data_IF_143095425432
#
_entry.id   IF_143095425432
#
_cell.length_a   1.000
_cell.length_b   1.000
_cell.length_c   1.000
_cell.angle_alpha   90.00
_cell.angle_beta   90.00
_cell.angle_gamma   90.00
#
_symmetry.space_group_name_H-M   'P 1'
#
loop_
_entity.id
_entity.type
_entity.pdbx_description
1 polymer ?
#
# COMPACT_ATOMS: atom_id res chain seq x y z
N UNK A 1 8.55 23.01 5.35
CA UNK A 1 8.09 23.88 4.46
C UNK A 1 8.56 22.88 3.13
N UNK A 2 7.51 23.02 2.33
CA UNK A 2 8.18 22.09 1.08
C UNK A 2 9.03 22.75 0.22
N UNK A 3 10.36 21.97 -0.45
CA UNK A 3 11.42 22.59 -1.33
C UNK A 3 10.85 22.22 -2.37
N UNK A 4 11.68 22.77 -3.48
CA UNK A 4 11.57 22.40 -4.96
C UNK A 4 11.80 20.96 -5.11
N UNK A 5 12.52 20.05 -4.56
CA UNK A 5 12.63 18.75 -5.04
C UNK A 5 11.26 18.10 -4.18
N UNK A 6 10.74 18.13 -3.16
CA UNK A 6 9.75 17.92 -2.63
C UNK A 6 8.56 18.19 -3.47
N UNK A 7 8.16 19.50 -3.98
CA UNK A 7 7.06 19.66 -4.89
C UNK A 7 7.27 18.70 -6.17
N UNK A 8 8.55 18.97 -6.79
CA UNK A 8 8.59 17.80 -7.99
C UNK A 8 8.41 16.57 -7.88
N UNK A 9 9.14 15.92 -6.66
CA UNK A 9 8.41 14.45 -6.04
C UNK A 9 6.46 14.28 -6.40
N UNK A 10 6.16 15.28 -5.15
CA UNK A 10 4.87 14.76 -5.65
C UNK A 10 4.07 15.53 -7.19
N UNK A 11 4.31 16.37 -8.00
CA UNK A 11 4.25 16.27 -9.20
C UNK A 11 4.67 15.26 -9.65
N UNK A 12 5.72 14.11 -9.48
CA UNK A 12 5.82 13.14 -10.09
C UNK A 12 4.77 12.33 -9.61
N UNK A 13 4.64 11.68 -8.31
CA UNK A 13 3.34 11.33 -7.93
C UNK A 13 2.40 11.29 -8.47
N UNK A 14 1.80 12.23 -8.93
CA UNK A 14 0.48 13.20 -9.23
C UNK A 14 0.12 12.61 -10.79
N UNK A 15 1.46 12.89 -11.61
CA UNK A 15 1.44 12.47 -12.98
C UNK A 15 1.81 10.90 -13.27
N UNK A 16 1.81 9.71 -12.29
CA UNK A 16 1.60 8.71 -12.24
C UNK A 16 0.87 7.95 -13.32
N UNK A 17 -0.07 8.46 -13.59
CA UNK A 17 -0.86 8.00 -14.59
C UNK A 17 -0.46 7.95 -16.66
N UNK A 18 0.52 9.20 -16.25
CA UNK A 18 1.06 9.29 -17.49
C UNK A 18 2.55 8.52 -17.74
N UNK A 19 2.82 8.26 -16.49
CA UNK A 19 4.28 7.39 -16.22
C UNK A 19 4.46 6.01 -16.54
N UNK A 20 3.42 5.56 -15.47
CA UNK A 20 3.36 3.50 -15.63
C UNK A 20 2.68 3.53 -16.69
N UNK A 21 3.06 3.25 -17.47
CA UNK A 21 2.56 2.26 -18.91
C UNK A 21 2.05 1.19 -18.60
N UNK A 22 1.94 0.34 -17.45
CA UNK A 22 1.36 -0.65 -17.82
C UNK A 22 1.36 -1.18 -15.77
N UNK A 23 0.35 -1.73 -15.49
CA UNK A 23 0.27 -2.37 -14.01
C UNK A 23 0.18 -3.81 -14.13
N UNK A 24 1.04 -4.75 -13.54
CA UNK A 24 0.91 -6.39 -14.18
C UNK A 24 -0.20 -6.79 -13.10
N UNK A 25 -1.03 -7.79 -14.00
CA UNK A 25 -1.48 -8.55 -13.32
C UNK A 25 -1.82 -9.09 -12.03
N UNK A 26 -0.21 -9.62 -11.61
CA UNK A 26 0.00 -9.48 -9.98
C UNK A 26 -0.34 -8.39 -9.31
N UNK A 27 -0.37 -6.90 -9.84
CA UNK A 27 -0.15 -5.90 -8.37
C UNK A 27 -1.55 -5.11 -9.00
N UNK A 28 -3.04 -5.90 -9.79
CA UNK A 28 -3.92 -5.99 -10.11
C UNK A 28 -4.33 -6.54 -8.55
N UNK A 29 -4.15 -7.97 -8.75
CA UNK A 29 -4.25 -8.86 -7.36
C UNK A 29 -4.08 -8.34 -6.37
N UNK A 30 -2.92 -7.53 -6.03
CA UNK A 30 -2.43 -6.98 -4.83
C UNK A 30 -3.10 -5.69 -4.43
N UNK A 31 -4.32 -5.65 -4.97
CA UNK A 31 -5.34 -3.81 -5.14
C UNK A 31 -4.46 -2.98 -5.35
N UNK A 32 -3.45 -3.01 -5.86
CA UNK A 32 -2.52 -1.79 -6.48
C UNK A 32 -3.74 -1.10 -7.12
N UNK A 33 -4.35 0.16 -6.86
CA UNK A 33 -5.18 1.31 -7.51
C UNK A 33 -4.15 2.34 -8.15
N UNK A 34 -4.68 2.58 -8.81
CA UNK A 34 -4.16 3.73 -9.98
C UNK A 34 -4.56 5.15 -9.29
N UNK A 35 -3.81 6.49 -8.97
CA UNK A 35 -2.17 6.39 -9.48
C UNK A 35 -1.28 6.36 -8.74
N UNK A 36 -0.31 5.35 -8.94
CA UNK A 36 0.67 5.32 -7.76
C UNK A 36 1.78 5.15 -8.77
N UNK A 37 3.02 5.29 -8.09
CA UNK A 37 4.60 5.21 -8.57
C UNK A 37 5.65 4.58 -7.82
N UNK A 38 6.63 3.84 -7.83
CA UNK A 38 7.37 3.10 -6.60
C UNK A 38 8.54 4.25 -6.92
N UNK A 39 9.53 4.13 -6.21
CA UNK A 39 10.65 4.99 -6.00
C UNK A 39 11.79 5.12 -7.14
N UNK A 40 11.62 3.83 -7.55
CA UNK A 40 12.65 3.95 -9.02
C UNK A 40 11.72 5.03 -9.88
N UNK A 41 10.34 4.67 -10.24
CA UNK A 41 10.19 5.81 -11.30
C UNK A 41 10.65 7.31 -11.13
N UNK A 42 9.92 7.33 -9.56
CA UNK A 42 10.10 8.75 -9.11
C UNK A 42 12.12 8.93 -9.35
N UNK A 43 13.00 8.37 -9.43
CA UNK A 43 14.38 8.43 -9.27
C UNK A 43 14.20 8.80 -11.55
N UNK A 44 13.53 7.91 -11.98
CA UNK A 44 13.68 7.88 -13.53
C UNK A 44 13.19 9.22 -13.64
N UNK A 45 12.63 10.15 -13.01
CA UNK A 45 12.14 11.58 -14.09
C UNK A 45 12.39 12.82 -12.90
N UNK A 46 13.40 12.30 -11.93
CA UNK A 46 14.40 13.40 -11.12
C UNK A 46 15.94 13.37 -12.27
N UNK A 47 16.58 14.91 -11.45
CA UNK A 47 17.99 15.03 -12.32
C UNK A 47 19.24 13.22 -11.74
N UNK A 48 19.61 12.80 -12.66
CA UNK A 48 20.49 12.38 -12.69
C UNK A 48 21.02 12.21 -11.22
N UNK A 49 21.70 13.62 -11.07
CA UNK A 49 22.74 13.70 -10.38
C UNK A 49 21.82 13.65 -8.67
N UNK A 50 21.07 12.87 -8.75
CA UNK A 50 20.19 12.96 -7.02
C UNK A 50 19.93 12.08 -6.69
N UNK A 51 20.89 11.39 -5.72
CA UNK A 51 20.94 10.09 -5.35
C UNK A 51 19.86 9.50 -4.58
N UNK A 52 19.80 8.32 -4.98
CA UNK A 52 18.43 7.27 -4.27
C UNK A 52 18.28 7.62 -2.93
N UNK A 53 19.46 7.42 -1.91
CA UNK A 53 18.71 7.64 -0.57
C UNK A 53 18.51 9.11 -0.15
N UNK A 54 18.73 9.58 -0.83
CA UNK A 54 18.38 11.59 -0.85
C UNK A 54 16.78 11.59 -0.98
N UNK A 55 16.38 10.70 -2.12
CA UNK A 55 14.89 10.58 -2.69
C UNK A 55 14.12 9.68 -1.81
N UNK A 56 14.54 8.87 -0.89
CA UNK A 56 14.29 7.91 -0.06
C UNK A 56 13.80 8.99 1.16
N UNK A 57 15.01 9.47 1.82
CA UNK A 57 14.74 10.63 3.00
C UNK A 57 13.66 11.55 2.72
N UNK A 58 13.82 11.95 1.50
CA UNK A 58 12.79 12.95 0.92
C UNK A 58 11.07 12.26 0.82
N UNK A 59 10.58 10.77 0.80
CA UNK A 59 9.56 10.55 0.72
C UNK A 59 9.11 9.50 2.32
N UNK A 60 10.31 9.44 2.98
CA UNK A 60 9.91 9.28 4.15
C UNK A 60 9.76 10.76 5.02
N UNK A 61 10.07 11.95 4.65
CA UNK A 61 9.38 13.10 5.67
C UNK A 61 8.64 13.73 4.66
N UNK A 62 7.84 13.06 3.70
CA UNK A 62 6.85 13.97 3.03
C UNK A 62 5.24 12.71 3.38
N UNK A 63 6.45 11.75 3.40
CA UNK A 63 4.86 10.78 4.32
C UNK A 63 4.60 10.91 5.83
N UNK A 64 5.92 11.00 6.60
CA UNK A 64 5.74 11.59 8.01
C UNK A 64 4.78 13.28 7.67
N UNK A 65 5.30 13.91 6.64
CA UNK A 65 4.50 14.93 6.87
C UNK A 65 2.63 15.15 6.23
N UNK A 66 2.10 13.85 6.34
CA UNK A 66 1.34 13.52 5.58
C UNK A 66 0.88 13.86 4.12
N UNK A 67 1.70 14.33 3.44
CA UNK A 67 1.87 14.61 1.99
C UNK A 67 1.42 13.52 1.06
N UNK A 68 1.70 12.45 1.56
CA UNK A 68 2.24 11.25 0.90
C UNK A 68 1.73 9.87 1.36
N UNK A 69 1.37 8.71 1.03
CA UNK A 69 1.41 7.14 1.76
C UNK A 69 2.30 6.46 1.12
N UNK A 70 2.74 5.15 1.32
CA UNK A 70 3.35 4.65 1.33
C UNK A 70 2.43 3.31 1.28
N UNK A 71 2.28 1.92 0.36
CA UNK A 71 1.23 1.01 0.30
C UNK A 71 1.65 -0.28 -0.99
N UNK A 72 2.08 -1.25 -0.91
CA UNK A 72 2.60 -2.06 -2.01
C UNK A 72 3.65 -1.04 -2.56
N UNK A 73 4.50 -1.28 -2.37
CA UNK A 73 6.28 -0.92 -2.40
C UNK A 73 6.10 0.69 -3.32
N UNK A 74 4.56 1.29 -3.34
CA UNK A 74 3.85 2.52 -4.31
C UNK A 74 4.08 3.80 -3.31
N UNK A 75 4.17 4.86 -4.07
CA UNK A 75 3.86 6.29 -3.59
C UNK A 75 2.84 6.84 -4.21
N UNK A 76 1.80 7.12 -3.36
CA UNK A 76 0.63 8.04 -3.20
C UNK A 76 0.51 9.16 -2.49
N UNK A 77 -0.45 10.01 -3.82
CA UNK A 77 -0.48 11.30 -3.11
C UNK A 77 -1.91 11.36 -1.62
N UNK A 78 -1.73 11.81 -0.70
CA UNK A 78 -3.38 12.27 0.25
C UNK A 78 -3.74 13.42 -0.32
N UNK A 79 -4.84 13.72 -0.05
CA UNK A 79 -5.74 15.14 -0.24
C UNK A 79 -5.19 16.31 0.04
N UNK A 80 -3.94 16.35 0.90
CA UNK A 80 -3.10 17.08 1.57
C UNK A 80 -2.03 17.33 0.34
N UNK A 81 -1.41 16.44 -0.42
CA UNK A 81 -0.29 16.47 -1.25
C UNK A 81 -1.27 17.15 -2.69
N UNK A 82 -2.50 16.61 -2.55
CA UNK A 82 -3.33 17.47 -3.78
C UNK A 82 -3.30 18.79 -4.11
N UNK A 83 -3.57 19.40 -2.61
CA UNK A 83 -4.03 20.75 -2.11
C UNK A 83 -2.57 21.65 -2.23
N UNK A 84 -1.40 20.58 -2.24
CA UNK A 84 -0.23 22.03 -2.47
C UNK A 84 -0.39 21.29 -4.16
N UNK A 85 -0.28 20.75 -4.90
CA UNK A 85 -0.07 21.04 -6.21
C UNK A 85 -1.09 21.67 -7.14
N UNK A 86 -2.50 22.02 -6.00
CA UNK A 86 -3.41 22.85 -6.92
C UNK A 86 -3.61 24.43 -6.49
N UNK A 87 -2.76 24.32 -5.69
CA UNK A 87 -2.70 26.16 -5.12
C UNK A 87 -1.64 27.13 -6.40
N UNK A 88 -1.55 25.80 -7.35
CA UNK A 88 -0.15 26.07 -8.69
C UNK A 88 -1.53 26.52 -9.94
N UNK A 89 -1.93 27.39 -10.15
CA UNK A 89 -3.55 28.05 -10.86
C UNK A 89 -4.54 27.74 -11.31
N UNK A 90 -5.28 27.39 -10.05
CA UNK A 90 -6.75 27.47 -10.44
C UNK A 90 -7.11 28.14 -11.26
N UNK A 91 -7.33 28.44 -12.42
CA UNK A 91 -7.67 28.84 -13.76
C UNK A 91 -8.65 28.08 -14.83
N UNK A 92 -9.07 26.81 -14.68
CA UNK A 92 -9.74 26.28 -15.20
C UNK A 92 -11.06 25.55 -14.59
N UNK A 93 -12.08 26.40 -14.53
CA UNK A 93 -13.77 26.17 -14.26
C UNK A 93 -13.69 25.19 -15.66
N UNK A 94 -13.88 23.93 -15.25
CA UNK A 94 -14.91 23.28 -15.93
C UNK A 94 -16.27 23.17 -16.20
N UNK A 95 -16.78 24.67 -17.08
CA UNK A 95 -18.17 24.39 -17.36
C UNK A 95 -18.64 23.13 -18.32
N UNK A 96 -19.40 22.26 -17.02
CA UNK A 96 -19.78 21.11 -18.17
C UNK A 96 -21.44 21.64 -18.28
N UNK A 97 -21.15 22.37 -19.88
CA UNK A 97 -22.74 22.19 -20.56
C UNK A 97 -23.51 21.32 -20.27
N UNK A 98 -24.89 21.24 -20.35
CA UNK A 98 -25.94 20.26 -19.96
C UNK A 98 -26.46 18.93 -21.17
N UNK A 99 -26.49 18.33 -21.04
CA UNK A 99 -27.81 17.66 -21.37
C UNK A 99 -27.45 15.87 -20.85
N UNK A 100 -28.69 15.72 -20.23
CA UNK A 100 -29.57 14.07 -20.96
C UNK A 100 -28.90 12.89 -20.12
N UNK A 101 -29.45 12.24 -18.81
CA UNK A 101 -29.64 11.25 -17.97
C UNK A 101 -28.62 11.51 -17.08
N UNK A 102 -28.93 11.37 -15.60
CA UNK A 102 -28.18 11.48 -14.70
C UNK A 102 -27.47 9.91 -14.35
N UNK A 103 -25.46 10.70 -14.89
CA UNK A 103 -24.86 9.66 -14.40
C UNK A 103 -24.80 9.31 -13.10
N UNK A 104 -25.46 9.51 -12.64
CA UNK A 104 -25.74 8.86 -10.95
C UNK A 104 -25.55 7.93 -10.69
N UNK A 105 -27.27 8.00 -11.06
CA UNK A 105 -28.04 6.08 -11.26
C UNK A 105 -27.24 5.52 -11.85
N UNK A 106 -26.47 5.44 -13.21
CA UNK A 106 -25.81 4.75 -13.57
C UNK A 106 -24.12 3.87 -12.66
N UNK A 107 -23.87 5.06 -11.88
CA UNK A 107 -22.78 4.91 -10.95
C UNK A 107 -23.52 4.14 -10.23
N UNK A 108 -24.22 4.22 -9.56
CA UNK A 108 -24.59 3.83 -8.10
C UNK A 108 -25.65 2.58 -8.18
N UNK A 109 -25.99 2.02 -9.69
CA UNK A 109 -25.85 0.29 -10.14
C UNK A 109 -25.52 -0.38 -10.37
N UNK A 110 -23.93 0.73 -10.70
CA UNK A 110 -22.76 -0.71 -11.41
C UNK A 110 -22.06 -0.92 -9.75
N UNK A 111 -21.67 0.01 -8.79
CA UNK A 111 -21.09 0.23 -7.67
C UNK A 111 -21.76 -0.85 -6.76
N UNK A 112 -22.94 -1.03 -7.03
CA UNK A 112 -24.10 -2.05 -5.94
C UNK A 112 -24.16 -3.08 -6.21
N UNK A 113 -22.99 -3.66 -7.47
CA UNK A 113 -23.28 -5.09 -7.45
C UNK A 113 -21.64 -5.13 -7.69
N UNK A 114 -21.02 -4.51 -7.15
CA UNK A 114 -19.14 -4.54 -6.86
C UNK A 114 -18.99 -5.06 -5.36
N UNK A 115 -19.66 -4.23 -4.61
CA UNK A 115 -19.78 -4.13 -2.85
C UNK A 115 -19.34 -5.89 -2.42
N UNK A 116 -20.50 -6.46 -2.86
CA UNK A 116 -20.69 -7.81 -2.39
C UNK A 116 -19.73 -8.83 -2.88
N UNK A 117 -18.85 -8.45 -4.24
CA UNK A 117 -18.01 -9.33 -4.43
C UNK A 117 -16.00 -8.90 -3.56
N UNK A 118 -16.31 -7.34 -3.14
CA UNK A 118 -15.07 -6.89 -2.30
C UNK A 118 -15.28 -7.50 -0.81
N UNK A 119 -16.00 -7.45 -0.31
CA UNK A 119 -16.28 -8.27 1.41
C UNK A 119 -15.93 -9.30 1.20
N UNK A 120 -16.48 -10.74 0.55
CA UNK A 120 -15.62 -11.77 0.42
C UNK A 120 -14.24 -11.74 0.35
N UNK A 121 -13.62 -11.07 -0.48
CA UNK A 121 -12.40 -10.98 -0.81
C UNK A 121 -11.52 -10.60 0.37
N UNK A 122 -11.77 -9.87 1.02
CA UNK A 122 -11.07 -8.59 2.31
C UNK A 122 -11.72 -9.90 3.43
N UNK A 123 -12.36 -10.90 3.51
CA UNK A 123 -12.64 -12.15 4.78
C UNK A 123 -11.66 -12.92 4.40
N UNK A 124 -11.66 -12.96 2.97
CA UNK A 124 -10.82 -14.18 2.63
C UNK A 124 -8.85 -13.92 2.58
N UNK A 125 -8.57 -12.76 2.70
CA UNK A 125 -7.49 -12.54 3.04
C UNK A 125 -7.29 -12.03 4.48
N UNK A 126 -8.02 -11.88 5.50
CA UNK A 126 -8.08 -11.79 6.77
C UNK A 126 -8.00 -13.18 7.54
N UNK A 127 -8.83 -14.03 6.74
CA UNK A 127 -8.47 -15.59 7.00
C UNK A 127 -7.15 -16.33 6.78
N UNK A 128 -6.64 -16.14 5.45
CA UNK A 128 -5.23 -16.36 5.18
C UNK A 128 -4.22 -15.05 6.64
N UNK A 129 -4.53 -14.36 6.66
CA UNK A 129 -3.68 -13.96 7.47
C UNK A 129 -3.15 -14.31 8.91
N UNK A 130 -4.44 -14.54 9.35
CA UNK A 130 -5.20 -15.78 10.40
C UNK A 130 -4.57 -16.91 10.79
N UNK A 131 -4.63 -17.68 9.81
CA UNK A 131 -4.16 -18.90 9.20
C UNK A 131 -2.53 -18.53 9.39
N UNK A 132 -1.83 -17.91 8.75
CA UNK A 132 -0.37 -17.87 9.17
C UNK A 132 0.21 -17.54 10.10
N UNK A 133 -0.65 -16.85 10.94
CA UNK A 133 -0.21 -16.50 12.04
C UNK A 133 -0.53 -18.01 13.55
N UNK A 134 -1.62 -18.66 13.20
CA UNK A 134 -1.67 -19.77 13.94
C UNK A 134 -0.67 -20.87 13.82
N UNK A 135 0.01 -20.50 12.29
CA UNK A 135 1.00 -21.65 12.06
C UNK A 135 1.95 -21.00 12.57
N UNK A 136 2.10 -20.45 12.96
CA UNK A 136 3.56 -20.21 13.67
C UNK A 136 3.34 -20.04 15.12
N UNK A 137 2.26 -20.19 15.65
CA UNK A 137 2.18 -20.55 17.08
C UNK A 137 2.09 -21.98 17.30
N UNK A 138 1.52 -22.53 16.41
CA UNK A 138 1.23 -24.19 16.28
C UNK A 138 2.89 -24.58 16.65
N UNK A 139 3.75 -24.15 15.64
CA UNK A 139 5.28 -24.40 15.48
C UNK A 139 5.95 -23.91 16.55
N UNK A 140 5.70 -22.82 17.62
CA UNK A 140 6.22 -22.56 18.39
C UNK A 140 5.70 -23.31 19.63
N UNK A 141 4.66 -24.00 19.61
CA UNK A 141 4.23 -24.79 21.06
C UNK A 141 4.29 -26.01 20.62
N UNK A 142 5.02 -26.90 19.47
CA UNK A 142 5.58 -27.84 18.81
C UNK A 142 7.26 -27.91 19.32
N UNK A 143 7.63 -26.94 19.20
CA UNK A 143 9.20 -26.97 20.06
C UNK A 143 9.20 -26.89 21.47
N UNK A 144 8.86 -26.45 22.20
CA UNK A 144 7.98 -26.34 23.45
C UNK A 144 7.79 -27.58 24.16
N UNK A 145 7.05 -28.37 23.04
CA UNK A 145 6.62 -29.80 23.88
C UNK A 145 7.53 -30.45 23.52
N UNK A 146 8.77 -30.60 22.55
CA UNK A 146 9.60 -31.43 21.96
C UNK A 146 10.53 -31.40 23.16
N UNK A 147 10.90 -30.21 23.79
CA UNK A 147 11.76 -29.54 24.79
C UNK A 147 11.32 -30.35 26.29
N UNK A 148 9.74 -30.09 26.74
CA UNK A 148 9.72 -30.75 27.66
C UNK A 148 9.21 -31.72 27.75
N UNK A 149 9.18 -33.03 26.69
CA UNK A 149 9.26 -34.24 26.52
C UNK A 149 11.17 -34.45 26.47
N UNK A 150 12.07 -34.41 26.35
CA UNK A 150 13.47 -34.22 26.60
C UNK A 150 13.70 -33.75 27.59
N UNK A 151 13.52 -33.06 28.50
CA UNK A 151 13.59 -32.44 29.79
C UNK A 151 12.72 -33.91 30.58
N UNK A 152 11.34 -34.25 30.54
CA UNK A 152 10.71 -35.55 31.31
C UNK A 152 11.77 -36.85 31.01
N UNK A 153 12.02 -37.23 29.97
CA UNK A 153 12.76 -38.21 29.62
C UNK A 153 14.02 -38.27 30.50
N UNK A 154 15.03 -36.88 30.58
CA UNK A 154 16.22 -36.64 31.41
C UNK A 154 15.84 -37.04 32.59
N UNK A 155 14.57 -36.91 33.19
CA UNK A 155 14.04 -37.02 34.92
C UNK A 155 13.51 -38.21 34.69
N UNK A 156 13.22 -39.21 33.89
CA UNK A 156 12.58 -40.53 34.65
C UNK A 156 14.45 -41.41 34.09
N UNK A 157 15.43 -40.44 33.57
CA UNK A 157 16.63 -41.81 33.60
C UNK A 157 17.25 -41.51 34.54
N UNK A 158 16.80 -40.26 35.95
CA UNK A 158 17.57 -40.13 36.86
C UNK A 158 16.53 -41.15 38.31
N UNK A 159 15.98 -41.02 38.05
CA UNK A 159 15.00 -41.55 38.98
C UNK A 159 14.86 -42.93 39.26
N UNK A 160 15.51 -43.21 40.36
CA UNK A 160 15.53 -45.07 40.45
C UNK A 160 14.56 -46.25 40.33
N UNK A 161 15.29 -46.66 39.82
CA UNK A 161 14.38 -47.74 39.47
C UNK A 161 13.95 -48.61 40.42
N UNK A 162 12.78 -48.54 41.62
CA UNK A 162 12.24 -49.88 42.06
C UNK A 162 11.90 -50.73 41.49
#
# INVERSE_FOLDING_TARGET
>A
MLDKLDVRILEIINKASSIVRSISEKEIEVGVLFPSVTTLDIKRNLPTQIELNVIKGRLNALKNEKYIYFVSERWWLTERGKEVLGKTDSNTSFQTTSLSKPMGKILEETFSKFETKGEETIQHQLLLMKKDELLKEIKKLEKRLIQKKAELNRIYKILPKD
#
